data_IF_403161773814
#
_entry.id   IF_403161773814
#
_cell.length_a   1.000
_cell.length_b   1.000
_cell.length_c   1.000
_cell.angle_alpha   90.00
_cell.angle_beta   90.00
_cell.angle_gamma   90.00
#
_symmetry.space_group_name_H-M   'P 1'
#
loop_
_entity.id
_entity.type
_entity.pdbx_description
1 polymer ?
#
# COMPACT_ATOMS: atom_id res chain seq x y z
N UNK A 1 6.77 19.21 8.77
CA UNK A 1 6.50 18.51 7.51
C UNK A 1 6.22 18.76 6.56
N UNK A 2 6.89 18.38 5.53
CA UNK A 2 6.03 18.28 4.00
C UNK A 2 5.11 17.75 3.81
N UNK A 3 3.98 18.03 2.71
CA UNK A 3 3.07 17.10 2.03
C UNK A 3 4.06 15.96 2.03
N UNK A 4 4.84 16.12 0.74
CA UNK A 4 5.63 15.24 0.18
C UNK A 4 6.06 14.32 0.96
N UNK A 5 6.63 14.88 2.16
CA UNK A 5 7.22 13.47 3.53
C UNK A 5 6.13 13.11 3.93
N UNK A 6 5.28 13.80 4.04
CA UNK A 6 4.13 12.81 4.93
C UNK A 6 3.24 12.28 3.80
N UNK A 7 3.22 11.78 2.94
CA UNK A 7 3.27 10.88 1.63
C UNK A 7 3.80 9.94 1.62
N UNK A 8 4.93 10.36 1.64
CA UNK A 8 6.56 9.20 1.77
C UNK A 8 6.60 8.53 3.13
N UNK A 9 6.01 9.26 3.76
CA UNK A 9 5.56 8.53 5.30
C UNK A 9 4.29 7.32 5.51
N UNK A 10 3.42 7.67 5.01
CA UNK A 10 2.38 6.71 4.90
C UNK A 10 2.46 6.17 3.75
N UNK A 11 3.09 5.79 2.72
CA UNK A 11 4.08 4.92 1.67
C UNK A 11 4.40 3.83 2.59
N UNK A 12 5.65 4.28 3.46
CA UNK A 12 6.11 3.41 4.12
C UNK A 12 5.49 2.63 5.44
N UNK A 13 4.25 2.96 5.75
CA UNK A 13 3.36 2.65 6.96
C UNK A 13 2.87 1.69 5.69
N UNK A 14 2.25 1.89 5.08
CA UNK A 14 1.65 0.60 3.94
C UNK A 14 2.84 -0.32 3.43
N UNK A 15 4.50 -0.16 3.29
CA UNK A 15 5.10 -1.09 3.18
C UNK A 15 5.19 -2.30 4.32
N UNK A 16 5.53 -1.07 5.21
CA UNK A 16 5.84 -1.65 6.25
C UNK A 16 4.50 -3.00 7.08
N UNK A 17 3.36 -2.42 6.86
CA UNK A 17 2.12 -3.53 6.90
C UNK A 17 2.44 -4.66 6.34
N UNK A 18 2.41 -4.50 4.83
CA UNK A 18 2.78 -6.02 4.73
C UNK A 18 3.83 -6.81 4.93
N UNK A 19 5.53 -5.99 5.30
CA UNK A 19 6.55 -6.73 5.68
C UNK A 19 6.47 -7.42 7.05
N UNK A 20 5.53 -6.65 7.65
CA UNK A 20 5.08 -7.13 8.88
C UNK A 20 3.80 -7.78 9.22
N UNK A 21 3.37 -8.24 8.17
CA UNK A 21 1.99 -8.62 8.78
C UNK A 21 0.89 -8.05 9.58
N UNK A 22 0.96 -6.72 9.81
CA UNK A 22 0.50 -5.72 10.63
C UNK A 22 -0.51 -5.46 9.65
N UNK A 23 -2.02 -6.00 10.59
CA UNK A 23 -2.94 -5.67 10.27
C UNK A 23 -3.56 -4.13 11.06
N UNK A 24 -3.17 -3.93 11.95
CA UNK A 24 -3.13 -2.28 12.57
C UNK A 24 -2.54 -1.29 11.90
N UNK A 25 -1.70 -1.42 11.01
CA UNK A 25 -0.54 -0.31 10.02
C UNK A 25 -1.20 -0.37 8.92
N UNK A 26 -2.08 -1.63 8.50
CA UNK A 26 -2.96 -0.86 7.65
C UNK A 26 -3.78 0.03 7.34
N UNK A 27 -4.60 -0.35 8.14
CA UNK A 27 -5.64 0.54 9.05
C UNK A 27 -5.11 2.16 9.61
N UNK A 28 -3.90 2.19 9.56
CA UNK A 28 -3.32 3.26 9.90
C UNK A 28 -2.77 4.16 8.61
N UNK A 29 -2.48 3.44 7.77
CA UNK A 29 -2.62 3.80 6.02
C UNK A 29 -3.34 4.36 5.51
N UNK A 30 -4.44 3.66 5.47
CA UNK A 30 -5.32 3.50 4.33
C UNK A 30 -6.65 4.54 5.27
N UNK A 31 -7.19 5.09 4.67
CA UNK A 31 -8.90 5.12 4.55
C UNK A 31 -9.66 4.00 4.90
N UNK A 32 -10.63 4.48 5.36
CA UNK A 32 -11.52 3.31 5.98
C UNK A 32 -12.57 2.77 4.74
N UNK A 33 -12.64 3.53 3.98
CA UNK A 33 -13.83 3.50 2.82
C UNK A 33 -12.64 3.14 1.89
N UNK A 34 -11.29 2.84 1.41
CA UNK A 34 -10.30 2.64 1.03
C UNK A 34 -10.43 1.45 0.00
N UNK A 35 -10.14 0.94 -0.57
CA UNK A 35 -10.20 -0.46 -1.67
C UNK A 35 -8.80 -0.59 -2.18
N UNK A 36 -8.41 -1.78 -2.41
CA UNK A 36 -7.27 -2.22 -3.16
C UNK A 36 -7.92 -2.99 -4.78
N UNK A 37 -7.86 -3.15 -5.78
CA UNK A 37 -7.93 -3.56 -6.74
C UNK A 37 -7.21 -3.52 -7.72
N UNK A 38 -7.31 -5.24 -8.43
CA UNK A 38 -6.21 -5.18 -9.67
C UNK A 38 -6.53 -6.93 -9.97
N UNK A 39 -5.69 -7.08 -11.13
CA UNK A 39 -5.70 -8.67 -11.38
C UNK A 39 -4.49 -9.64 -10.54
N UNK A 40 -4.82 -10.36 -9.97
CA UNK A 40 -3.78 -11.33 -9.11
C UNK A 40 -4.19 -12.49 -9.89
N UNK A 41 -3.15 -13.35 -10.06
CA UNK A 41 -3.26 -14.45 -11.04
C UNK A 41 -4.38 -14.83 -12.14
N UNK A 42 -4.43 -13.85 -12.65
CA UNK A 42 -5.18 -13.51 -14.17
C UNK A 42 -7.08 -13.16 -13.01
N UNK A 43 -7.09 -13.36 -12.08
CA UNK A 43 -8.40 -12.90 -11.17
C UNK A 43 -8.53 -11.30 -11.07
N UNK A 44 -9.80 -10.53 -11.63
CA UNK A 44 -10.14 -9.59 -10.43
C UNK A 44 -10.69 -9.42 -9.26
N UNK A 45 -9.40 -9.18 -8.53
CA UNK A 45 -9.62 -8.50 -7.21
C UNK A 45 -10.08 -7.19 -6.61
N UNK A 46 -11.29 -7.00 -5.70
CA UNK A 46 -11.19 -5.68 -5.03
C UNK A 46 -11.87 -6.05 -4.04
N UNK A 47 -10.78 -5.36 -3.04
CA UNK A 47 -10.76 -5.24 -1.37
C UNK A 47 -10.81 -4.09 -0.64
N UNK A 48 -11.76 -4.25 0.05
CA UNK A 48 -12.39 -3.42 1.25
C UNK A 48 -10.68 -3.32 2.01
N UNK A 49 -10.78 -2.60 3.02
CA UNK A 49 -9.73 -2.32 3.98
C UNK A 49 -9.61 -3.23 5.37
N UNK A 50 -10.71 -3.55 5.51
CA UNK A 50 -10.85 -4.92 6.42
C UNK A 50 -10.60 -5.90 5.70
N UNK A 51 -10.92 -6.02 4.17
CA UNK A 51 -10.29 -7.83 3.28
C UNK A 51 -8.80 -7.72 3.17
N UNK A 52 -8.05 -6.36 2.77
CA UNK A 52 -6.74 -5.99 2.70
C UNK A 52 -5.97 -6.79 4.19
N UNK A 53 -6.43 -5.57 4.97
CA UNK A 53 -6.24 -6.06 6.36
C UNK A 53 -6.22 -7.54 6.74
N UNK A 54 -7.08 -8.19 6.72
CA UNK A 54 -7.31 -9.55 7.09
C UNK A 54 -6.49 -10.38 5.90
N UNK A 55 -6.29 -10.19 4.60
CA UNK A 55 -5.16 -10.88 3.96
C UNK A 55 -3.81 -10.35 4.48
N UNK A 56 -3.59 -9.35 5.00
CA UNK A 56 -1.80 -9.09 5.04
C UNK A 56 -1.84 -10.06 6.37
N UNK A 57 -2.99 -9.65 7.55
CA UNK A 57 -2.60 -10.47 8.93
C UNK A 57 -2.53 -12.16 8.67
N UNK A 58 -3.06 -12.80 7.40
CA UNK A 58 -2.89 -14.33 7.25
C UNK A 58 -1.87 -14.77 6.75
N UNK A 59 -0.80 -13.58 6.78
CA UNK A 59 0.65 -13.74 5.85
C UNK A 59 1.69 -14.49 7.13
N UNK A 60 1.38 -15.31 7.79
CA UNK A 60 2.01 -15.65 8.89
C UNK A 60 3.23 -17.08 8.68
N UNK A 61 4.65 -17.27 9.02
CA UNK A 61 5.59 -15.96 9.03
C UNK A 61 5.56 -14.67 8.75
N UNK A 62 5.50 -13.74 9.14
CA UNK A 62 5.88 -12.39 7.87
C UNK A 62 6.37 -12.34 7.16
N UNK A 63 7.10 -11.75 6.22
CA UNK A 63 7.96 -11.55 5.33
C UNK A 63 9.15 -10.93 5.73
N UNK A 64 9.17 -10.03 6.83
CA UNK A 64 10.10 -9.55 8.03
C UNK A 64 10.73 -10.93 8.67
N UNK A 65 9.89 -11.63 9.15
CA UNK A 65 9.98 -12.73 10.15
C UNK A 65 10.84 -13.79 9.14
N UNK A 66 11.03 -13.78 7.84
CA UNK A 66 11.23 -15.04 6.74
C UNK A 66 12.79 -14.55 6.21
N UNK A 67 12.67 -12.96 6.46
CA UNK A 67 14.13 -12.52 5.74
C UNK A 67 13.64 -12.42 4.64
N UNK A 68 12.37 -11.98 4.31
CA UNK A 68 12.08 -11.65 3.16
C UNK A 68 10.98 -10.41 2.46
N UNK A 69 12.13 -9.34 2.61
CA UNK A 69 10.99 -8.17 3.75
C UNK A 69 10.98 -7.90 1.87
N UNK A 70 9.39 -6.72 2.14
CA UNK A 70 9.28 -6.25 1.08
C UNK A 70 10.27 -5.09 0.87
N UNK A 71 10.36 -5.17 -0.22
CA UNK A 71 11.27 -3.70 -0.90
C UNK A 71 10.75 -3.00 -1.96
N UNK A 72 11.00 -1.71 -2.09
CA UNK A 72 9.81 -0.85 -2.48
C UNK A 72 10.73 0.40 -2.97
N UNK A 73 9.92 1.03 -4.28
CA UNK A 73 10.62 2.25 -4.60
C UNK A 73 9.74 3.22 -5.16
N UNK A 74 9.55 4.91 -5.02
CA UNK A 74 8.67 5.37 -5.80
C UNK A 74 9.02 6.57 -6.57
N UNK A 75 8.43 5.32 -7.79
CA UNK A 75 8.81 6.05 -8.70
C UNK A 75 8.49 7.27 -9.44
N UNK A 76 7.16 7.96 -8.72
CA UNK A 76 6.68 9.59 -8.64
C UNK A 76 5.89 9.64 -7.67
N UNK A 77 5.64 11.15 -7.84
CA UNK A 77 4.57 11.70 -6.91
C UNK A 77 4.40 12.75 -6.91
N UNK A 78 3.06 12.88 -7.26
CA UNK A 78 2.32 14.45 -8.08
C UNK A 78 1.15 14.69 -7.08
N UNK A 79 1.70 15.96 -6.62
CA UNK A 79 0.40 16.86 -5.36
C UNK A 79 -0.18 18.07 -5.88
N UNK A 80 -1.16 17.77 -5.65
CA UNK A 80 -2.80 18.85 -6.51
C UNK A 80 -3.07 19.15 -5.06
N UNK A 81 -2.48 20.35 -4.35
CA UNK A 81 -3.91 20.54 -3.33
C UNK A 81 -3.87 19.23 -2.18
N UNK A 82 -5.01 18.87 -2.05
CA UNK A 82 -5.54 18.02 -0.79
C UNK A 82 -5.10 16.64 -1.64
N UNK A 83 -4.75 16.82 -2.88
CA UNK A 83 -4.94 15.24 -3.31
C UNK A 83 -3.38 14.65 -3.58
N UNK A 84 -3.26 13.34 -4.06
CA UNK A 84 -1.99 13.07 -4.66
C UNK A 84 -1.95 11.78 -5.18
N UNK A 85 -1.37 11.57 -6.05
CA UNK A 85 -1.03 10.40 -6.79
C UNK A 85 -0.01 9.54 -6.75
N UNK A 86 0.97 8.70 -6.40
CA UNK A 86 1.93 7.84 -6.04
C UNK A 86 2.66 6.59 -6.78
N UNK A 87 3.28 6.40 -7.64
CA UNK A 87 3.93 5.23 -7.90
C UNK A 87 4.55 4.46 -7.42
N UNK A 88 4.44 3.37 -6.79
CA UNK A 88 5.37 2.30 -6.59
C UNK A 88 5.73 0.84 -6.91
N UNK A 89 6.83 0.60 -7.22
CA UNK A 89 7.23 -0.49 -7.02
C UNK A 89 7.56 -1.16 -6.62
N UNK A 90 6.80 -2.38 -5.86
CA UNK A 90 6.94 -3.05 -4.57
C UNK A 90 7.13 -4.74 -4.96
N UNK A 91 7.99 -5.38 -4.15
CA UNK A 91 7.80 -6.98 -4.53
C UNK A 91 7.43 -7.10 -3.13
N UNK A 92 6.69 -8.56 -3.07
CA UNK A 92 5.62 -8.47 -2.07
C UNK A 92 5.23 -10.16 -2.20
N UNK A 93 5.73 -11.40 -1.48
CA UNK A 93 5.30 -12.47 -1.80
C UNK A 93 5.63 -13.20 -2.65
N UNK A 94 7.14 -12.46 -3.17
CA UNK A 94 7.59 -13.17 -4.85
C UNK A 94 7.07 -12.62 -5.70
N UNK A 95 6.09 -11.61 -5.72
CA UNK A 95 5.56 -10.97 -6.76
C UNK A 95 6.12 -9.63 -6.51
N UNK A 96 6.36 -9.00 -7.96
CA UNK A 96 6.28 -7.58 -8.20
C UNK A 96 5.71 -6.87 -8.78
N UNK A 97 4.56 -5.83 -8.33
CA UNK A 97 3.95 -4.90 -8.67
C UNK A 97 4.13 -3.93 -8.87
N UNK A 98 3.30 -3.23 -9.80
CA UNK A 98 3.40 -1.54 -9.65
C UNK A 98 2.30 -1.12 -9.62
N UNK A 99 2.21 -0.43 -8.34
CA UNK A 99 1.14 0.50 -7.43
C UNK A 99 0.57 1.15 -8.12
N UNK A 100 -0.24 1.99 -8.42
CA UNK A 100 -1.28 3.45 -8.17
C UNK A 100 -2.05 3.45 -7.25
N UNK A 101 -0.78 4.45 -6.61
CA UNK A 101 -2.14 5.02 -5.15
C UNK A 101 -2.70 6.34 -5.08
N UNK A 102 -3.80 6.60 -4.83
CA UNK A 102 -4.35 7.82 -4.61
C UNK A 102 -4.48 8.15 -3.21
N UNK A 103 -4.01 8.99 -2.69
CA UNK A 103 -3.75 9.68 -1.46
C UNK A 103 -4.65 10.87 -1.46
N UNK A 104 -5.05 11.25 -0.16
CA UNK A 104 -5.88 12.30 0.39
C UNK A 104 -6.01 12.90 1.67
N UNK A 105 -5.74 13.99 1.88
CA UNK A 105 -5.09 14.72 2.99
C UNK A 105 -6.82 15.18 4.04
N UNK A 106 -7.27 14.88 4.59
CA UNK A 106 -8.12 15.01 5.57
C UNK A 106 -8.14 15.33 7.01
N UNK A 107 -7.93 16.25 7.50
CA UNK A 107 -7.80 17.01 8.75
C UNK A 107 -6.19 17.34 9.12
N UNK A 108 -5.63 17.54 8.29
CA UNK A 108 -4.29 17.72 8.19
C UNK A 108 -3.13 16.69 8.34
N UNK A 109 -4.22 15.34 7.70
CA UNK A 109 -3.40 14.16 7.93
C UNK A 109 -3.62 13.34 5.92
N UNK A 110 -2.59 13.07 5.17
CA UNK A 110 -2.92 11.99 4.30
C UNK A 110 -3.02 10.47 4.65
N UNK A 111 -3.88 9.89 3.97
CA UNK A 111 -4.59 8.54 3.61
C UNK A 111 -4.54 8.10 2.57
N UNK A 112 -4.37 6.63 2.30
CA UNK A 112 -4.22 6.17 1.00
C UNK A 112 -6.04 6.10 0.81
N UNK A 113 -6.42 6.27 -0.33
CA UNK A 113 -7.67 6.45 -0.77
C UNK A 113 -7.87 5.12 -1.51
N UNK A 114 -7.24 4.91 -2.14
CA UNK A 114 -7.39 3.51 -3.30
C UNK A 114 -5.68 3.17 -3.58
N UNK A 115 -6.29 1.99 -3.94
CA UNK A 115 -4.89 1.64 -4.44
C UNK A 115 -4.83 0.29 -5.94
N UNK A 116 -4.73 0.91 -6.86
CA UNK A 116 -4.74 0.21 -7.99
C UNK A 116 -3.03 -0.98 -8.28
N UNK A 117 -3.04 -2.30 -8.43
CA UNK A 117 -2.09 -2.70 -8.59
C UNK A 117 -1.76 -3.77 -9.72
N UNK A 118 -0.70 -3.66 -10.33
CA UNK A 118 -0.46 -3.96 -11.40
C UNK A 118 0.83 -5.32 -11.26
N UNK A 119 0.70 -6.84 -11.60
CA UNK A 119 1.31 -7.52 -11.01
C UNK A 119 2.54 -7.48 -12.55
N UNK A 120 3.65 -7.28 -12.40
CA UNK A 120 4.88 -7.21 -13.63
C UNK A 120 5.35 -8.29 -13.72
N UNK A 121 5.67 -9.12 -12.71
CA UNK A 121 6.22 -10.27 -12.89
C UNK A 121 5.85 -11.18 -11.48
N UNK A 122 6.02 -12.82 -11.84
CA UNK A 122 5.70 -13.44 -10.75
C UNK A 122 6.47 -14.49 -10.63
#
# INVERSE_FOLDING_TARGET
>A
MSDKEQIENVVQLYVDSMDESNPDKVKQAFHINAKAVGYLHGDFMEMSVDDFSGFVASQQPSPKEKGENVVFEILSCEIQGATASVKVRDKYLGITFLDTLSLIKIDSEWKLYNKLFHVESE
#
